data_IF_141495539857
#
_entry.id   IF_141495539857
#
_cell.length_a   1.000
_cell.length_b   1.000
_cell.length_c   1.000
_cell.angle_alpha   90.00
_cell.angle_beta   90.00
_cell.angle_gamma   90.00
#
_symmetry.space_group_name_H-M   'P 1'
#
loop_
_entity.id
_entity.type
_entity.pdbx_description
1 polymer ?
#
# COMPACT_ATOMS: atom_id res chain seq x y z
N UNK A 1 -3.84 7.06 -7.41
CA UNK A 1 -3.00 5.76 -7.40
C UNK A 1 -3.95 4.47 -7.00
N UNK A 2 -3.92 3.41 -7.37
CA UNK A 2 -4.96 2.15 -6.93
C UNK A 2 -3.99 1.22 -6.04
N UNK A 3 -3.80 1.56 -4.66
CA UNK A 3 -3.08 0.33 -3.66
C UNK A 3 -3.82 -0.69 -3.45
N UNK A 4 -3.20 -1.55 -2.66
CA UNK A 4 -3.52 -2.74 -2.30
C UNK A 4 -4.17 -2.77 -0.94
N UNK A 5 -3.86 -3.58 -0.19
CA UNK A 5 -4.45 -3.56 1.12
C UNK A 5 -3.54 -2.34 1.99
N UNK A 6 -4.23 -1.90 3.51
CA UNK A 6 -3.79 -0.63 3.70
C UNK A 6 -3.65 -0.75 5.01
N UNK A 7 -2.63 -0.66 5.21
CA UNK A 7 -2.24 -0.57 7.16
C UNK A 7 -2.82 0.92 7.70
N UNK A 8 -4.17 1.06 8.50
CA UNK A 8 -4.46 2.38 8.56
C UNK A 8 -4.08 1.94 10.23
N UNK A 9 -3.24 3.39 10.81
CA UNK A 9 -3.29 3.69 12.16
C UNK A 9 -4.48 4.09 12.68
N UNK A 10 -4.72 3.54 14.08
CA UNK A 10 -6.41 3.65 14.36
C UNK A 10 -7.62 3.55 14.40
N UNK A 11 -7.59 2.36 12.60
CA UNK A 11 -8.88 1.96 12.12
C UNK A 11 -9.58 1.43 13.62
N UNK A 12 -11.15 2.18 13.92
CA UNK A 12 -11.68 1.23 14.40
C UNK A 12 -12.65 -0.09 13.60
N UNK A 13 -12.50 -0.03 12.51
CA UNK A 13 -12.93 -1.32 11.79
C UNK A 13 -12.79 -2.35 12.00
N UNK A 14 -13.18 -3.80 13.12
CA UNK A 14 -12.85 -5.07 13.40
C UNK A 14 -12.33 -5.79 12.36
N UNK A 15 -13.03 -5.49 10.86
CA UNK A 15 -12.43 -6.67 10.02
C UNK A 15 -11.06 -6.31 9.58
N UNK A 16 -10.92 -5.04 9.52
CA UNK A 16 -9.22 -4.97 8.86
C UNK A 16 -8.68 -4.59 9.77
N UNK A 17 -8.53 -4.95 11.19
CA UNK A 17 -7.31 -5.10 12.22
C UNK A 17 -7.10 -6.77 12.17
N UNK A 18 -8.44 -7.61 11.70
CA UNK A 18 -8.55 -9.10 11.79
C UNK A 18 -7.39 -9.12 10.82
N UNK A 19 -8.15 -9.04 9.44
CA UNK A 19 -7.08 -9.05 8.41
C UNK A 19 -6.10 -9.17 8.21
N UNK A 20 -5.79 -7.50 8.80
CA UNK A 20 -3.97 -6.77 8.83
C UNK A 20 -3.28 -7.79 9.64
N UNK A 21 -3.64 -8.78 10.48
CA UNK A 21 -2.77 -9.76 11.36
C UNK A 21 -2.67 -10.82 11.13
N UNK A 22 -3.79 -11.66 10.20
CA UNK A 22 -3.74 -12.90 9.24
C UNK A 22 -3.25 -12.53 8.06
N UNK A 23 -2.86 -11.06 7.38
CA UNK A 23 -2.18 -11.34 6.27
C UNK A 23 -0.68 -11.22 6.55
N UNK A 24 -0.36 -10.14 7.47
CA UNK A 24 0.67 -10.30 8.47
C UNK A 24 1.42 -11.41 8.60
N UNK A 25 0.56 -11.91 9.15
CA UNK A 25 1.45 -13.92 9.65
C UNK A 25 1.60 -14.25 8.35
N UNK A 26 1.04 -14.19 7.50
CA UNK A 26 1.08 -15.16 6.02
C UNK A 26 2.17 -14.84 4.91
N UNK A 27 1.97 -13.30 5.06
CA UNK A 27 3.38 -12.67 4.66
C UNK A 27 4.42 -12.98 5.32
N UNK A 28 4.45 -13.18 6.53
CA UNK A 28 6.02 -13.70 6.93
C UNK A 28 6.29 -15.06 6.57
N UNK A 29 5.43 -16.07 6.45
CA UNK A 29 5.43 -17.44 6.47
C UNK A 29 6.07 -17.82 4.54
N UNK A 30 5.43 -16.34 3.87
CA UNK A 30 5.36 -16.53 2.52
C UNK A 30 4.67 -15.99 1.68
N UNK A 31 3.33 -16.65 2.33
CA UNK A 31 1.96 -16.73 1.69
C UNK A 31 1.73 -15.28 1.30
N UNK A 32 1.16 -15.13 -0.28
CA UNK A 32 0.48 -14.15 -0.21
C UNK A 32 0.87 -12.79 -0.54
N UNK A 33 2.40 -12.76 -0.58
CA UNK A 33 3.50 -11.46 -0.55
C UNK A 33 2.40 -10.50 -1.46
N UNK A 34 2.12 -10.98 -2.60
CA UNK A 34 1.30 -9.93 -3.66
C UNK A 34 0.32 -8.83 -2.89
N UNK A 35 -0.33 -9.46 -1.78
CA UNK A 35 -1.89 -8.54 -1.01
C UNK A 35 -0.79 -7.90 -0.09
N UNK A 36 0.13 -7.70 0.37
CA UNK A 36 1.14 -7.31 1.59
C UNK A 36 0.69 -5.97 1.64
N UNK A 37 0.23 -5.85 3.27
CA UNK A 37 -0.19 -4.40 3.67
C UNK A 37 0.92 -3.24 2.99
N UNK A 38 0.21 -1.82 2.47
CA UNK A 38 1.36 -0.65 2.61
C UNK A 38 0.59 -0.31 3.56
N UNK A 39 1.94 0.42 4.13
CA UNK A 39 1.58 1.54 5.09
C UNK A 39 1.02 2.93 4.99
N UNK A 40 0.36 3.66 5.39
CA UNK A 40 -0.21 4.69 5.28
C UNK A 40 0.69 6.06 5.15
N UNK A 41 2.10 5.98 6.06
CA UNK A 41 2.75 6.79 5.40
C UNK A 41 3.54 6.82 4.28
N UNK A 42 4.28 5.26 4.05
CA UNK A 42 4.75 4.77 2.65
C UNK A 42 3.89 5.36 1.44
N UNK A 43 2.60 4.71 1.20
CA UNK A 43 1.83 5.15 0.36
C UNK A 43 1.45 7.15 0.45
N UNK A 44 1.60 7.80 1.37
CA UNK A 44 1.60 8.85 1.22
C UNK A 44 2.79 9.82 0.72
N UNK A 45 3.92 8.93 1.17
CA UNK A 45 5.17 9.43 0.46
C UNK A 45 5.21 8.91 -0.66
N UNK A 46 4.68 8.15 -1.41
CA UNK A 46 4.67 7.89 -2.93
C UNK A 46 3.76 9.07 -3.87
N UNK A 47 3.09 8.87 -3.09
CA UNK A 47 1.78 9.75 -3.23
C UNK A 47 2.92 11.37 -3.59
N UNK A 48 3.20 11.76 -3.00
CA UNK A 48 4.32 12.69 -2.95
C UNK A 48 5.27 12.69 -3.88
N UNK A 49 6.35 11.98 -3.89
CA UNK A 49 7.19 11.65 -4.88
C UNK A 49 6.70 11.38 -6.00
N UNK A 50 5.53 10.79 -6.44
CA UNK A 50 4.88 10.76 -8.14
C UNK A 50 4.42 12.10 -8.21
N UNK A 51 4.09 13.35 -7.73
CA UNK A 51 3.71 14.24 -8.61
C UNK A 51 4.84 14.56 -9.05
N UNK A 52 6.30 14.40 -8.66
CA UNK A 52 7.58 15.50 -9.07
C UNK A 52 7.95 14.31 -10.11
N UNK A 53 8.06 13.06 -10.01
CA UNK A 53 8.46 12.33 -10.92
C UNK A 53 7.20 12.22 -12.81
N UNK A 54 5.74 12.40 -12.55
CA UNK A 54 5.24 12.04 -13.17
C UNK A 54 4.51 13.34 -13.64
N UNK A 55 4.83 14.12 -14.76
CA UNK A 55 4.79 15.60 -15.58
C UNK A 55 3.57 15.31 -16.08
N UNK A 56 2.71 14.17 -15.73
CA UNK A 56 1.13 14.30 -16.63
C UNK A 56 -0.15 14.91 -15.62
N UNK A 57 -0.26 15.43 -16.40
CA UNK A 57 -1.74 16.14 -15.73
C UNK A 57 -2.80 15.11 -14.79
N UNK A 58 -3.24 13.96 -15.74
CA UNK A 58 -4.22 12.79 -15.10
C UNK A 58 -3.18 11.17 -15.30
N UNK A 59 -3.03 10.91 -14.60
CA UNK A 59 -2.25 8.88 -14.41
C UNK A 59 -3.02 8.45 -13.01
N UNK A 60 -3.19 7.29 -13.53
CA UNK A 60 -3.63 6.15 -12.76
C UNK A 60 -2.14 5.38 -12.74
N UNK A 61 -1.94 5.59 -11.45
CA UNK A 61 -0.61 4.46 -10.79
C UNK A 61 -1.16 3.39 -10.09
N UNK A 62 -0.29 1.96 -10.45
CA UNK A 62 -0.94 0.81 -9.96
C UNK A 62 -0.13 0.27 -8.75
N UNK A 63 -0.16 -0.47 -8.69
CA UNK A 63 0.45 -1.35 -7.56
C UNK A 63 2.19 -1.49 -7.89
N UNK A 64 2.47 -1.83 -8.82
CA UNK A 64 3.37 -1.94 -9.53
C UNK A 64 4.27 -0.32 -9.61
N UNK A 65 3.89 0.15 -10.04
CA UNK A 65 4.32 1.75 -10.02
C UNK A 65 4.70 2.16 -8.92
N UNK A 66 3.67 2.21 -8.00
CA UNK A 66 3.23 2.63 -6.10
C UNK A 66 5.06 2.30 -5.97
N UNK A 67 5.24 0.16 -6.02
CA UNK A 67 6.11 -0.33 -5.58
C UNK A 67 7.51 0.24 -5.92
N UNK A 68 7.39 0.59 -7.41
CA UNK A 68 8.99 0.96 -8.22
C UNK A 68 9.07 2.53 -7.08
N UNK A 69 8.41 3.29 -6.63
CA UNK A 69 8.89 4.64 -6.63
C UNK A 69 9.20 4.47 -5.05
N UNK A 70 8.79 3.57 -3.77
CA UNK A 70 9.10 3.51 -2.49
C UNK A 70 10.01 2.73 -2.60
N UNK A 71 10.84 1.92 -3.70
CA UNK A 71 12.14 1.35 -3.47
C UNK A 71 13.48 2.37 -3.55
#
# INVERSE_FOLDING_TARGET
MRPGFIERPHSDRLGEKIGLKIITTLNKVGIFKQYAPIKTKLLAKAMLESVFTYKKARQVLELKDIKAIIK
#
